data_IF_036224063789
#
_entry.id   IF_036224063789
#
_cell.length_a   1.000
_cell.length_b   1.000
_cell.length_c   1.000
_cell.angle_alpha   90.00
_cell.angle_beta   90.00
_cell.angle_gamma   90.00
#
_symmetry.space_group_name_H-M   'P 1'
#
loop_
_entity.id
_entity.type
_entity.pdbx_description
1 polymer ?
#
# COMPACT_ATOMS: atom_id res chain seq x y z
N UNK A 1 -26.16 19.64 -3.51
CA UNK A 1 -25.60 18.53 -3.96
C UNK A 1 -26.23 17.28 -2.82
N UNK A 2 -26.56 16.15 -3.68
CA UNK A 2 -26.85 15.08 -2.96
C UNK A 2 -25.72 14.34 -1.81
N UNK A 3 -26.07 13.84 -0.90
CA UNK A 3 -25.15 13.43 0.28
C UNK A 3 -26.13 12.03 0.54
N UNK A 4 -25.82 10.87 0.10
CA UNK A 4 -26.28 9.82 0.46
C UNK A 4 -25.46 9.06 1.81
N UNK A 5 -26.01 8.61 2.75
CA UNK A 5 -25.85 8.03 3.79
C UNK A 5 -26.19 6.61 3.95
N UNK A 6 -25.72 5.09 4.08
CA UNK A 6 -26.50 3.95 3.56
C UNK A 6 -27.68 4.29 2.56
N UNK A 7 -29.01 4.02 3.06
CA UNK A 7 -29.81 4.27 2.25
C UNK A 7 -30.65 5.43 2.02
N UNK A 8 -30.31 6.24 3.49
CA UNK A 8 -30.79 7.59 2.99
C UNK A 8 -30.18 8.74 1.93
N UNK A 9 -30.87 9.41 1.38
CA UNK A 9 -30.43 10.51 0.67
C UNK A 9 -31.15 11.79 0.95
N UNK A 10 -30.02 12.91 1.41
CA UNK A 10 -30.16 14.31 1.45
C UNK A 10 -29.73 15.55 0.33
N UNK A 11 -30.18 16.45 0.37
CA UNK A 11 -30.06 17.05 -0.59
C UNK A 11 -29.51 18.37 0.88
N UNK A 12 -27.99 18.76 0.35
CA UNK A 12 -27.26 19.63 1.03
C UNK A 12 -26.61 20.74 -0.11
N UNK A 13 -27.02 21.87 0.48
CA UNK A 13 -26.99 23.40 -0.25
C UNK A 13 -25.50 23.98 0.54
N UNK A 14 -24.48 23.23 0.29
CA UNK A 14 -23.14 23.75 0.57
C UNK A 14 -22.51 24.23 -0.39
N UNK A 15 -21.89 24.91 -0.83
CA UNK A 15 -21.47 25.66 -1.79
C UNK A 15 -19.74 25.42 -1.41
N UNK A 16 -19.42 25.57 -0.65
CA UNK A 16 -17.68 24.86 -0.38
C UNK A 16 -17.25 23.34 -0.26
N UNK A 17 -18.15 22.46 0.12
CA UNK A 17 -18.35 20.99 0.16
C UNK A 17 -18.55 20.66 -1.76
N UNK A 18 -19.55 21.80 -2.16
CA UNK A 18 -19.42 21.29 -3.51
C UNK A 18 -18.50 21.40 -3.87
N UNK A 19 -17.93 22.77 -4.51
CA UNK A 19 -16.42 23.05 -4.96
C UNK A 19 -15.21 22.36 -4.58
N UNK A 20 -15.27 21.84 -3.50
CA UNK A 20 -13.90 20.48 -3.07
C UNK A 20 -14.52 19.28 -3.60
N UNK A 21 -15.71 18.66 -3.98
CA UNK A 21 -15.61 17.34 -4.67
C UNK A 21 -15.62 17.38 -5.92
N UNK A 22 -16.25 18.69 -6.26
CA UNK A 22 -15.48 19.08 -7.84
C UNK A 22 -14.41 19.32 -8.30
N UNK A 23 -13.45 19.96 -7.55
CA UNK A 23 -12.03 19.97 -7.42
C UNK A 23 -11.28 18.94 -7.90
N UNK A 24 -11.98 18.06 -6.34
CA UNK A 24 -11.38 16.75 -6.29
C UNK A 24 -11.54 15.38 -6.92
N UNK A 25 -12.47 15.84 -7.69
CA UNK A 25 -12.85 14.65 -9.03
C UNK A 25 -11.69 15.24 -9.98
N UNK A 26 -11.52 16.05 -10.30
CA UNK A 26 -11.19 16.55 -11.39
C UNK A 26 -9.74 16.65 -11.40
N UNK A 27 -8.65 17.25 -10.58
CA UNK A 27 -7.86 16.74 -9.67
C UNK A 27 -7.28 15.15 -9.68
N UNK A 28 -8.03 14.44 -9.09
CA UNK A 28 -7.96 13.07 -9.29
C UNK A 28 -7.96 12.25 -10.74
N UNK A 29 -8.71 12.91 -11.54
CA UNK A 29 -8.43 12.88 -12.89
C UNK A 29 -7.22 12.95 -13.88
N UNK A 30 -6.65 14.18 -13.49
CA UNK A 30 -5.68 14.75 -13.91
C UNK A 30 -4.66 13.79 -13.38
N UNK A 31 -4.49 13.29 -12.09
CA UNK A 31 -3.30 12.45 -11.97
C UNK A 31 -3.48 11.09 -12.39
N UNK A 32 -4.54 10.91 -12.50
CA UNK A 32 -4.65 9.39 -13.23
C UNK A 32 -4.01 9.13 -14.67
N UNK A 33 -4.49 10.41 -15.50
CA UNK A 33 -3.96 10.26 -16.53
C UNK A 33 -2.54 10.65 -16.88
N UNK A 34 -1.99 11.61 -15.33
CA UNK A 34 -0.25 11.57 -15.50
C UNK A 34 0.80 10.29 -15.27
N UNK A 35 -0.49 9.52 -14.03
CA UNK A 35 0.46 8.29 -13.96
C UNK A 35 0.20 7.19 -15.11
N UNK A 36 -0.94 6.82 -15.38
CA UNK A 36 -1.14 6.44 -17.11
C UNK A 36 0.32 6.91 -18.38
N UNK A 37 0.80 8.12 -18.26
CA UNK A 37 1.63 8.25 -19.18
C UNK A 37 2.90 8.20 -18.73
N UNK A 38 3.34 8.37 -16.85
CA UNK A 38 4.34 8.38 -16.15
C UNK A 38 5.05 6.36 -16.22
N UNK A 39 3.58 5.88 -16.32
CA UNK A 39 3.71 4.18 -16.54
C UNK A 39 4.32 3.72 -17.91
N UNK A 40 4.14 4.74 -18.68
CA UNK A 40 5.13 4.25 -20.25
C UNK A 40 6.72 4.60 -20.08
N UNK A 41 6.94 5.82 -19.62
CA UNK A 41 7.85 6.17 -18.95
C UNK A 41 8.92 5.15 -18.28
N UNK A 42 8.13 4.36 -16.84
CA UNK A 42 8.53 3.38 -16.22
C UNK A 42 8.87 2.16 -16.93
N UNK A 43 8.02 2.01 -17.78
CA UNK A 43 8.27 0.49 -18.52
C UNK A 43 9.86 0.90 -19.33
N UNK A 44 9.92 1.57 -19.68
CA UNK A 44 11.13 1.67 -20.70
C UNK A 44 12.70 1.93 -19.91
N UNK A 45 12.08 2.54 -18.77
CA UNK A 45 13.42 2.70 -17.43
C UNK A 45 13.51 0.95 -17.12
N UNK A 46 12.36 0.34 -16.71
CA UNK A 46 12.65 -1.06 -16.05
C UNK A 46 13.27 -2.25 -17.06
N UNK A 47 12.82 -1.97 -18.20
CA UNK A 47 13.20 -2.71 -19.32
C UNK A 47 14.99 -2.42 -19.60
N UNK A 48 15.11 -1.22 -19.95
CA UNK A 48 16.71 -0.86 -19.48
C UNK A 48 17.01 -1.52 -18.54
N UNK A 49 16.14 -0.90 -17.01
CA UNK A 49 17.68 -1.05 -16.31
C UNK A 49 17.68 -2.83 -15.70
N UNK A 50 16.63 -3.50 -16.67
CA UNK A 50 16.46 -5.02 -16.50
C UNK A 50 17.58 -5.83 -16.93
N UNK A 51 18.20 -5.48 -18.41
CA UNK A 51 18.91 -5.67 -19.40
C UNK A 51 20.26 -5.14 -19.01
N UNK A 52 20.26 -3.99 -18.28
CA UNK A 52 21.72 -3.54 -17.77
C UNK A 52 22.25 -4.58 -16.41
N UNK A 53 21.27 -5.43 -15.55
CA UNK A 53 21.22 -5.73 -14.40
C UNK A 53 21.57 -7.54 -14.77
N UNK A 54 21.54 -7.56 -16.06
CA UNK A 54 21.07 -9.00 -16.21
C UNK A 54 22.63 -9.88 -15.69
N UNK A 55 23.36 -9.27 -15.92
CA UNK A 55 24.90 -9.65 -15.59
C UNK A 55 25.94 -9.40 -14.34
N UNK A 56 25.16 -8.77 -13.49
CA UNK A 56 25.12 -8.09 -12.27
C UNK A 56 24.40 -8.70 -11.05
N UNK A 57 25.10 -8.62 -9.67
CA UNK A 57 24.53 -9.23 -8.42
C UNK A 57 23.94 -7.93 -8.08
N UNK A 58 24.34 -6.68 -8.65
CA UNK A 58 23.28 -5.29 -8.07
C UNK A 58 22.08 -5.56 -8.13
N UNK A 59 21.12 -5.26 -6.77
CA UNK A 59 19.94 -5.14 -6.97
C UNK A 59 18.82 -4.13 -7.07
N UNK A 60 19.85 -3.07 -7.42
CA UNK A 60 19.87 -1.91 -7.81
C UNK A 60 20.48 -1.04 -8.40
N UNK A 61 20.09 -0.08 -9.68
CA UNK A 61 20.78 0.73 -10.85
C UNK A 61 20.14 2.59 -10.56
N UNK A 62 20.59 3.20 -10.66
CA UNK A 62 20.60 4.64 -10.50
C UNK A 62 20.64 5.52 -11.51
N UNK A 63 19.49 5.97 -12.58
CA UNK A 63 19.77 7.09 -13.69
C UNK A 63 20.00 8.63 -13.41
N UNK A 64 21.39 9.09 -13.32
CA UNK A 64 21.66 10.50 -12.93
C UNK A 64 21.90 11.30 -14.21
N UNK A 65 20.61 12.43 -14.35
CA UNK A 65 20.89 13.49 -14.95
C UNK A 65 21.71 15.09 -14.51
N UNK A 66 21.47 15.81 -14.58
CA UNK A 66 22.51 16.85 -14.68
C UNK A 66 21.51 17.37 -13.38
N UNK A 67 20.34 17.45 -13.43
CA UNK A 67 19.36 17.95 -12.25
C UNK A 67 18.52 17.14 -11.20
N UNK A 68 18.41 15.74 -12.20
CA UNK A 68 17.36 15.19 -11.61
C UNK A 68 17.64 13.44 -11.80
N UNK A 69 17.48 12.47 -11.20
CA UNK A 69 17.36 11.36 -11.43
C UNK A 69 16.57 10.08 -10.90
N UNK A 70 16.80 8.78 -10.87
CA UNK A 70 15.77 7.86 -10.86
C UNK A 70 16.40 6.47 -10.73
N UNK A 71 15.98 5.84 -9.36
CA UNK A 71 16.35 4.79 -8.79
C UNK A 71 15.56 3.64 -9.13
N UNK A 72 16.54 2.47 -9.54
CA UNK A 72 15.45 1.25 -9.58
C UNK A 72 15.73 0.41 -8.79
N UNK A 73 14.99 -0.15 -8.13
CA UNK A 73 15.32 -1.18 -7.09
C UNK A 73 14.31 -2.54 -7.35
N UNK A 74 15.03 -3.77 -7.78
CA UNK A 74 14.53 -5.14 -7.73
C UNK A 74 14.61 -5.80 -6.55
N UNK A 75 13.07 -6.20 -5.96
CA UNK A 75 13.37 -6.67 -4.92
C UNK A 75 12.66 -8.08 -5.11
N UNK A 76 12.21 -8.89 -4.06
CA UNK A 76 11.95 -10.17 -4.28
C UNK A 76 10.75 -10.30 -3.13
N UNK A 77 9.31 -10.15 -3.32
CA UNK A 77 8.84 -10.72 -2.40
C UNK A 77 8.92 -12.51 -2.04
N UNK A 78 9.27 -12.99 -1.43
CA UNK A 78 9.45 -14.20 -1.43
C UNK A 78 8.59 -14.88 0.05
N UNK A 79 7.37 -15.39 -0.33
CA UNK A 79 6.24 -16.18 0.48
C UNK A 79 6.52 -17.49 0.74
N UNK A 80 6.67 -18.06 2.45
CA UNK A 80 6.53 -19.35 2.25
C UNK A 80 5.08 -20.15 1.88
N UNK A 81 5.08 -21.07 0.88
CA UNK A 81 3.50 -21.23 0.64
C UNK A 81 3.23 -22.95 1.40
N UNK A 82 4.43 -23.59 1.68
CA UNK A 82 4.28 -24.96 2.02
C UNK A 82 5.32 -24.92 3.23
N UNK A 83 5.43 -24.71 4.30
CA UNK A 83 6.41 -25.02 5.74
C UNK A 83 6.65 -26.51 5.97
N UNK A 84 6.07 -27.21 5.80
CA UNK A 84 6.51 -28.93 5.94
C UNK A 84 7.18 -29.39 4.77
N UNK A 85 7.20 -28.98 3.50
CA UNK A 85 8.46 -28.89 2.19
C UNK A 85 9.43 -28.69 2.54
N UNK A 86 8.99 -27.28 2.70
CA UNK A 86 10.37 -26.44 2.84
C UNK A 86 11.45 -26.72 4.40
N UNK A 87 10.67 -26.96 5.36
CA UNK A 87 11.43 -27.87 5.96
C UNK A 87 12.09 -28.79 6.04
N UNK A 88 11.64 -29.95 5.52
CA UNK A 88 12.13 -31.15 4.81
C UNK A 88 13.24 -30.68 3.80
N UNK A 89 13.00 -29.54 3.06
CA UNK A 89 13.78 -29.33 1.99
C UNK A 89 15.41 -28.23 2.45
N UNK A 90 15.03 -27.98 3.41
CA UNK A 90 16.40 -27.41 3.82
C UNK A 90 16.84 -27.90 5.34
N UNK A 91 16.04 -28.35 6.03
CA UNK A 91 16.63 -29.41 7.53
C UNK A 91 17.35 -28.63 8.37
N UNK A 92 18.41 -29.01 8.42
CA UNK A 92 19.05 -28.20 10.08
C UNK A 92 19.13 -26.25 9.28
N UNK A 93 19.18 -26.21 8.44
CA UNK A 93 19.12 -24.51 7.72
C UNK A 93 18.38 -23.78 8.06
N UNK A 94 16.91 -24.57 8.21
CA UNK A 94 15.86 -23.74 7.96
C UNK A 94 15.25 -22.31 8.88
N UNK A 95 15.65 -22.91 10.10
CA UNK A 95 15.27 -21.45 11.38
C UNK A 95 17.06 -21.15 11.25
N UNK A 96 18.08 -21.08 10.12
CA UNK A 96 19.02 -20.11 9.95
C UNK A 96 18.61 -19.30 9.22
N UNK A 97 17.67 -19.48 7.91
CA UNK A 97 17.24 -19.09 6.46
C UNK A 97 16.18 -18.33 6.79
N UNK A 98 14.56 -19.20 7.79
CA UNK A 98 13.61 -18.61 7.47
C UNK A 98 13.48 -17.54 9.25
N UNK A 99 12.84 -16.64 8.89
CA UNK A 99 12.76 -16.31 10.58
C UNK A 99 10.92 -16.06 10.89
N UNK A 100 10.49 -16.51 11.77
CA UNK A 100 9.03 -16.64 12.19
C UNK A 100 8.35 -15.03 12.94
N UNK A 101 7.66 -14.43 12.21
CA UNK A 101 6.95 -13.45 12.75
C UNK A 101 5.27 -13.87 13.17
N UNK A 102 5.17 -13.48 14.58
CA UNK A 102 3.61 -14.22 14.31
C UNK A 102 2.69 -12.68 14.56
N UNK A 103 1.70 -12.36 14.22
CA UNK A 103 0.78 -11.16 13.98
C UNK A 103 -0.66 -11.46 14.33
N UNK A 104 -0.35 -11.17 15.75
CA UNK A 104 -1.92 -11.11 16.17
C UNK A 104 -2.90 -10.27 15.60
N UNK A 105 -4.07 -10.56 14.71
CA UNK A 105 -4.63 -9.19 13.95
C UNK A 105 -5.97 -9.25 14.90
N UNK A 106 -6.52 -8.28 15.50
CA UNK A 106 -7.69 -8.22 16.76
C UNK A 106 -9.26 -8.11 15.55
N UNK A 107 -9.97 -9.04 16.44
CA UNK A 107 -11.03 -9.21 15.53
C UNK A 107 -12.56 -7.96 16.22
N UNK A 108 -13.48 -7.69 15.22
CA UNK A 108 -14.10 -6.64 15.35
C UNK A 108 -14.72 -6.27 17.02
N UNK A 109 -14.94 -7.55 17.62
CA UNK A 109 -15.10 -7.82 18.98
C UNK A 109 -14.71 -7.57 20.05
N UNK A 110 -12.93 -7.42 19.85
CA UNK A 110 -12.15 -7.14 20.65
C UNK A 110 -11.77 -5.59 20.95
N UNK A 111 -12.29 -5.02 19.61
CA UNK A 111 -12.24 -3.82 19.58
C UNK A 111 -13.83 -2.92 20.54
N UNK A 112 -14.86 -3.54 20.44
CA UNK A 112 -16.37 -3.19 20.90
C UNK A 112 -15.81 -3.55 22.20
N UNK A 113 -15.27 -4.86 22.81
CA UNK A 113 -15.20 -4.79 24.09
C UNK A 113 -14.12 -3.67 24.99
N UNK A 114 -13.44 -3.59 23.88
CA UNK A 114 -11.79 -2.41 24.39
C UNK A 114 -12.34 -1.10 24.96
N UNK A 115 -13.57 -0.76 23.93
CA UNK A 115 -14.37 0.68 24.23
C UNK A 115 -14.66 0.96 25.62
N UNK A 116 -15.19 -0.63 26.46
CA UNK A 116 -15.73 -0.30 27.34
C UNK A 116 -15.73 -0.83 28.54
N UNK A 117 -14.01 -0.74 28.79
CA UNK A 117 -13.27 -1.53 29.44
C UNK A 117 -11.69 -0.76 29.29
N UNK A 118 -11.47 0.15 30.63
CA UNK A 118 -10.15 0.39 30.39
C UNK A 118 -8.76 -0.38 30.74
N UNK A 119 -8.75 -1.78 31.21
CA UNK A 119 -8.27 -1.91 31.37
C UNK A 119 -7.39 -3.12 29.87
N UNK A 120 -8.38 -3.33 29.24
CA UNK A 120 -8.41 -3.57 27.74
C UNK A 120 -7.30 -2.76 26.92
N UNK A 121 -7.39 -1.54 26.96
CA UNK A 121 -7.13 -0.44 26.30
C UNK A 121 -5.81 -0.40 26.70
N UNK A 122 -5.06 -0.62 27.57
CA UNK A 122 -3.89 -0.28 28.06
C UNK A 122 -3.04 -1.37 27.09
N UNK A 123 -3.67 -2.88 26.80
CA UNK A 123 -2.73 -3.66 25.56
C UNK A 123 -3.17 -3.50 24.21
N UNK A 124 -3.64 -2.33 24.13
CA UNK A 124 -4.56 -1.79 22.68
C UNK A 124 -3.92 -0.75 21.93
N UNK A 125 -3.11 -0.72 21.17
CA UNK A 125 -3.32 1.01 20.23
C UNK A 125 -4.70 1.16 19.43
N UNK A 126 -5.68 1.66 19.67
CA UNK A 126 -7.11 1.93 19.09
C UNK A 126 -6.51 3.21 18.01
N UNK A 127 -6.04 3.18 17.11
CA UNK A 127 -6.11 4.73 16.47
C UNK A 127 -7.20 4.38 15.19
N UNK A 128 -8.00 5.63 14.94
CA UNK A 128 -8.81 5.48 13.91
C UNK A 128 -8.00 6.13 12.42
N UNK A 129 -8.13 5.12 11.61
CA UNK A 129 -7.50 5.44 10.37
C UNK A 129 -7.88 6.39 9.90
N UNK A 130 -6.78 7.06 8.90
CA UNK A 130 -7.23 7.99 8.31
C UNK A 130 -8.54 8.07 7.14
N UNK A 131 -9.33 9.12 7.57
CA UNK A 131 -10.64 8.90 6.29
C UNK A 131 -10.41 8.30 4.62
N UNK A 132 -10.39 7.16 4.05
CA UNK A 132 -9.82 7.37 2.52
C UNK A 132 -11.04 8.03 1.87
N UNK A 133 -10.69 8.90 0.68
CA UNK A 133 -11.52 9.21 0.23
C UNK A 133 -11.20 9.05 -1.21
N UNK A 134 -12.12 8.18 -2.15
CA UNK A 134 -11.65 7.72 -3.61
C UNK A 134 -13.21 8.53 -4.72
N UNK A 135 -12.68 8.69 -5.61
CA UNK A 135 -13.74 9.05 -6.47
C UNK A 135 -15.04 7.45 -6.59
N UNK A 136 -16.47 7.85 -6.99
CA UNK A 136 -17.18 6.53 -7.18
C UNK A 136 -17.21 6.23 -8.62
#
# INVERSE_FOLDING_TARGET
>A
MRVKIGKSENEISDKKLTRAVEDFCEIKMQIDALNEKLKEHKDVIVCFARDALCENEATTISFVGEENGVKVSFGWDVKVSDEEMLRNLLADKFDLLVKTECVYKPEKKLKELALNDDGLKECLEIKEKAPAVSML
#
